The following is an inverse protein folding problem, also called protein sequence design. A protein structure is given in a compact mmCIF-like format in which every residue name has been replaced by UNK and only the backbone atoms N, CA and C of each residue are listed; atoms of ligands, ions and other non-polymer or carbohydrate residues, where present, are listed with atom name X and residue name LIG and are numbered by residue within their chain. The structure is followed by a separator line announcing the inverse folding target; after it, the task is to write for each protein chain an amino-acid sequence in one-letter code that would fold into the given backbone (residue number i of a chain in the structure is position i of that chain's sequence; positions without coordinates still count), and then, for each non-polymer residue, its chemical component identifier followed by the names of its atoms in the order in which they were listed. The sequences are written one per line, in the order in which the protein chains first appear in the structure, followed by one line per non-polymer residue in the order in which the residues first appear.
data_IF_144161763517
#
_entry.id   IF_144161763517
#
_cell.length_a   1.000
_cell.length_b   1.000
_cell.length_c   1.000
_cell.angle_alpha   90.00
_cell.angle_beta   90.00
_cell.angle_gamma   90.00
#
_symmetry.space_group_name_H-M   'P 1'
#
loop_
_entity.id
_entity.type
_entity.pdbx_description
1 polymer ?
2 polymer ?
3 polymer ?
4 water ?
#
# COMPACT_ATOMS: atom_id res chain seq x y z
N UNK A 1 -15.83 2.74 16.11
CA UNK A 1 -14.99 2.00 17.11
C UNK A 1 -13.78 2.81 17.56
N UNK A 2 -12.92 2.12 18.30
CA UNK A 2 -11.69 2.72 18.82
C UNK A 2 -10.81 3.24 17.71
N UNK A 3 -10.23 4.40 17.93
CA UNK A 3 -9.36 5.04 16.95
C UNK A 3 -7.91 5.07 17.42
N UNK A 4 -6.99 4.71 16.53
CA UNK A 4 -5.57 4.74 16.79
C UNK A 4 -4.92 5.70 15.80
N UNK A 5 -4.43 6.82 16.30
CA UNK A 5 -3.83 7.83 15.44
C UNK A 5 -2.31 7.90 15.59
N UNK A 6 -1.59 7.68 14.50
CA UNK A 6 -0.13 7.75 14.54
C UNK A 6 0.39 9.13 14.12
N UNK A 7 1.49 9.55 14.71
CA UNK A 7 2.10 10.85 14.40
C UNK A 7 3.61 10.72 14.42
N UNK A 8 4.29 11.27 13.40
CA UNK A 8 3.66 11.97 12.28
C UNK A 8 3.31 10.88 11.27
N UNK A 9 2.52 11.21 10.25
CA UNK A 9 2.17 10.22 9.25
C UNK A 9 3.40 9.91 8.40
N UNK A 10 4.25 10.91 8.22
CA UNK A 10 5.47 10.78 7.44
C UNK A 10 6.60 11.48 8.18
N UNK A 11 7.82 10.97 8.03
CA UNK A 11 8.95 11.54 8.74
C UNK A 11 10.25 11.35 7.98
N UNK A 12 11.04 12.41 7.84
CA UNK A 12 12.33 12.31 7.14
C UNK A 12 13.44 12.25 8.19
N UNK A 13 14.49 11.48 7.88
CA UNK A 13 15.62 11.31 8.79
C UNK A 13 16.88 10.88 8.07
N UNK A 14 17.96 10.78 8.83
CA UNK A 14 19.23 10.37 8.27
C UNK A 14 19.77 9.28 9.16
N UNK A 15 20.64 8.46 8.60
CA UNK A 15 21.26 7.39 9.33
C UNK A 15 21.91 8.01 10.57
N UNK A 16 21.70 7.39 11.73
CA UNK A 16 22.27 7.92 12.95
C UNK A 16 21.32 8.78 13.77
N UNK A 17 20.21 9.23 13.19
CA UNK A 17 19.27 10.04 13.96
C UNK A 17 18.52 9.23 15.00
N UNK A 18 17.89 9.96 15.92
CA UNK A 18 17.06 9.34 16.94
C UNK A 18 15.68 9.82 16.53
N UNK A 19 14.75 8.90 16.31
CA UNK A 19 13.41 9.33 15.93
C UNK A 19 12.45 8.72 16.92
N UNK A 20 11.28 9.34 17.03
CA UNK A 20 10.26 8.82 17.90
C UNK A 20 8.95 9.00 17.16
N UNK A 21 8.19 7.91 17.14
CA UNK A 21 6.90 7.86 16.48
C UNK A 21 5.90 7.72 17.63
N UNK A 22 4.74 8.37 17.54
CA UNK A 22 3.78 8.23 18.63
C UNK A 22 2.43 7.72 18.14
N UNK A 23 1.69 7.06 19.03
CA UNK A 23 0.41 6.48 18.68
C UNK A 23 -0.56 6.81 19.83
N UNK A 24 -1.70 7.42 19.50
CA UNK A 24 -2.68 7.81 20.50
C UNK A 24 -4.00 7.08 20.29
N UNK A 25 -4.50 6.44 21.32
CA UNK A 25 -5.78 5.76 21.12
C UNK A 25 -6.92 6.60 21.73
N UNK A 26 -8.11 6.45 21.17
CA UNK A 26 -9.30 7.20 21.60
C UNK A 26 -9.86 6.83 22.96
N UNK A 27 -9.57 5.61 23.39
CA UNK A 27 -9.99 5.08 24.68
C UNK A 27 -8.76 4.33 25.18
N UNK A 28 -8.62 4.20 26.49
CA UNK A 28 -7.47 3.51 27.03
C UNK A 28 -7.39 2.05 26.61
N UNK A 29 -6.19 1.60 26.23
CA UNK A 29 -5.98 0.22 25.81
C UNK A 29 -4.97 -0.46 26.74
N UNK A 30 -4.83 0.09 27.95
CA UNK A 30 -3.89 -0.43 28.95
C UNK A 30 -2.51 -0.58 28.31
N UNK A 31 -1.87 -1.75 28.43
CA UNK A 31 -0.55 -1.94 27.84
C UNK A 31 -0.60 -2.83 26.59
N UNK A 32 -1.81 -3.16 26.16
CA UNK A 32 -1.99 -4.04 25.00
C UNK A 32 -1.74 -3.33 23.67
N UNK A 33 -0.48 -3.02 23.39
CA UNK A 33 -0.13 -2.35 22.16
C UNK A 33 1.20 -2.88 21.63
N UNK A 34 1.26 -3.07 20.32
CA UNK A 34 2.46 -3.59 19.67
C UNK A 34 2.92 -2.66 18.55
N UNK A 35 4.23 -2.67 18.29
CA UNK A 35 4.82 -1.87 17.21
C UNK A 35 5.46 -2.78 16.19
N UNK A 36 5.30 -2.44 14.92
CA UNK A 36 5.87 -3.23 13.83
C UNK A 36 6.60 -2.33 12.83
N UNK A 37 7.59 -2.92 12.18
CA UNK A 37 8.32 -2.23 11.12
C UNK A 37 8.01 -3.04 9.86
N UNK A 38 7.62 -2.36 8.79
CA UNK A 38 7.35 -3.06 7.54
C UNK A 38 8.14 -2.51 6.36
N UNK A 39 8.91 -3.37 5.73
CA UNK A 39 9.70 -2.96 4.58
C UNK A 39 8.86 -3.37 3.36
N UNK A 40 8.83 -2.53 2.32
CA UNK A 40 8.05 -2.80 1.10
C UNK A 40 8.19 -4.23 0.56
N UNK A 41 7.06 -4.83 0.21
CA UNK A 41 7.08 -6.18 -0.32
C UNK A 41 7.30 -7.23 0.74
N UNK A 42 7.43 -6.81 1.99
CA UNK A 42 7.64 -7.73 3.09
C UNK A 42 6.51 -7.59 4.11
N UNK A 43 6.31 -8.62 4.94
CA UNK A 43 5.25 -8.55 5.95
C UNK A 43 5.74 -7.72 7.13
N UNK A 44 4.81 -7.22 7.95
CA UNK A 44 5.23 -6.41 9.10
C UNK A 44 6.06 -7.30 10.03
N UNK A 45 7.03 -6.71 10.73
CA UNK A 45 7.85 -7.46 11.68
C UNK A 45 7.64 -6.87 13.06
N UNK A 46 7.40 -7.74 14.04
CA UNK A 46 7.18 -7.32 15.42
C UNK A 46 8.45 -6.73 16.05
N UNK A 47 8.33 -5.56 16.65
CA UNK A 47 9.47 -4.92 17.29
C UNK A 47 9.27 -4.93 18.80
N UNK A 48 8.14 -4.39 19.22
CA UNK A 48 7.76 -4.24 20.63
C UNK A 48 6.37 -4.83 20.88
N UNK A 49 6.22 -5.60 21.97
CA UNK A 49 4.93 -6.16 22.34
C UNK A 49 4.59 -5.68 23.74
N UNK A 50 3.29 -5.67 24.07
CA UNK A 50 2.87 -5.23 25.40
C UNK A 50 3.42 -3.83 25.76
N UNK A 51 3.36 -2.93 24.78
CA UNK A 51 3.79 -1.53 24.92
C UNK A 51 5.28 -1.25 25.07
N UNK A 52 6.00 -2.06 25.84
CA UNK A 52 7.42 -1.80 26.05
C UNK A 52 8.38 -3.00 26.01
N UNK A 53 7.85 -4.23 25.90
CA UNK A 53 8.74 -5.39 25.90
C UNK A 53 9.43 -5.57 24.56
N UNK A 54 10.74 -5.73 24.59
CA UNK A 54 11.53 -5.89 23.37
C UNK A 54 11.37 -7.30 22.85
N UNK A 55 10.89 -7.44 21.63
CA UNK A 55 10.72 -8.78 21.06
C UNK A 55 12.07 -9.43 20.86
N UNK A 56 12.13 -10.74 21.11
CA UNK A 56 13.36 -11.50 20.98
C UNK A 56 13.96 -11.43 19.58
N UNK A 57 15.26 -11.11 19.52
CA UNK A 57 15.93 -11.02 18.25
C UNK A 57 15.84 -9.64 17.62
N UNK A 58 15.11 -8.72 18.25
CA UNK A 58 14.98 -7.36 17.73
C UNK A 58 16.11 -6.51 18.33
N UNK A 59 16.82 -5.75 17.49
CA UNK A 59 17.92 -4.92 18.00
C UNK A 59 17.53 -3.90 19.08
N UNK A 60 18.46 -3.69 20.03
CA UNK A 60 18.30 -2.77 21.14
C UNK A 60 18.01 -1.33 20.86
N UNK A 61 18.24 -0.91 19.62
CA UNK A 61 18.02 0.49 19.34
C UNK A 61 16.54 0.81 19.34
N UNK A 62 15.71 -0.21 19.32
CA UNK A 62 14.26 -0.02 19.34
C UNK A 62 13.77 -0.01 20.78
N UNK A 63 12.89 0.94 21.07
CA UNK A 63 12.37 1.06 22.41
C UNK A 63 10.92 1.53 22.39
N UNK A 64 10.11 0.98 23.28
CA UNK A 64 8.72 1.39 23.35
C UNK A 64 8.32 1.74 24.76
N UNK A 65 7.52 2.79 24.92
CA UNK A 65 7.06 3.22 26.25
C UNK A 65 5.63 3.75 26.17
N UNK A 66 5.01 3.95 27.32
CA UNK A 66 3.66 4.45 27.37
C UNK A 66 2.61 3.40 27.72
N UNK A 67 1.43 3.85 28.12
CA UNK A 67 0.32 2.98 28.47
C UNK A 67 -0.94 3.82 28.46
N UNK A 68 -2.11 3.17 28.37
CA UNK A 68 -3.35 3.93 28.36
C UNK A 68 -3.74 4.46 26.98
N UNK A 69 -3.50 5.75 26.74
CA UNK A 69 -3.87 6.35 25.46
C UNK A 69 -2.71 6.92 24.66
N UNK A 70 -1.52 6.97 25.23
CA UNK A 70 -0.40 7.51 24.48
C UNK A 70 0.84 6.63 24.52
N UNK A 71 1.31 6.25 23.34
CA UNK A 71 2.47 5.38 23.21
C UNK A 71 3.49 5.94 22.26
N UNK A 72 4.74 5.61 22.52
CA UNK A 72 5.79 6.06 21.63
C UNK A 72 6.85 4.97 21.42
N UNK A 73 7.36 4.97 20.19
CA UNK A 73 8.39 4.04 19.75
C UNK A 73 9.55 4.96 19.39
N UNK A 74 10.73 4.66 19.89
CA UNK A 74 11.85 5.47 19.50
C UNK A 74 12.95 4.55 19.03
N UNK A 75 13.64 4.99 17.99
CA UNK A 75 14.75 4.26 17.46
C UNK A 75 15.86 5.23 17.84
N UNK A 76 16.79 4.77 18.68
CA UNK A 76 17.84 5.65 19.15
C UNK A 76 18.88 6.04 18.10
N UNK A 77 19.31 5.09 17.28
CA UNK A 77 20.29 5.36 16.22
C UNK A 77 19.81 4.68 14.94
N UNK A 78 19.13 5.46 14.09
CA UNK A 78 18.58 4.93 12.84
C UNK A 78 19.61 4.27 11.93
N UNK A 79 19.29 3.06 11.47
CA UNK A 79 20.15 2.31 10.56
C UNK A 79 19.48 2.35 9.18
N UNK A 80 20.21 2.00 8.11
CA UNK A 80 19.58 2.04 6.79
C UNK A 80 18.33 1.16 6.63
N UNK A 81 18.31 0.02 7.31
CA UNK A 81 17.16 -0.87 7.23
C UNK A 81 15.92 -0.31 7.93
N UNK A 82 16.06 0.80 8.64
CA UNK A 82 14.93 1.39 9.35
C UNK A 82 14.09 2.35 8.51
N UNK A 83 14.56 2.64 7.30
CA UNK A 83 13.80 3.48 6.40
C UNK A 83 12.70 2.53 5.97
N UNK A 84 11.51 2.77 6.50
CA UNK A 84 10.38 1.91 6.25
C UNK A 84 9.13 2.55 6.81
N UNK A 85 8.07 1.75 6.92
CA UNK A 85 6.82 2.23 7.46
C UNK A 85 6.57 1.48 8.77
N UNK A 86 6.17 2.23 9.80
CA UNK A 86 5.91 1.65 11.12
C UNK A 86 4.44 1.70 11.45
N UNK A 87 3.96 0.66 12.13
CA UNK A 87 2.56 0.59 12.54
C UNK A 87 2.42 0.23 14.01
N UNK A 88 1.38 0.74 14.65
CA UNK A 88 1.09 0.37 16.02
C UNK A 88 -0.20 -0.43 15.95
N UNK A 89 -0.38 -1.38 16.87
CA UNK A 89 -1.59 -2.18 16.91
C UNK A 89 -2.07 -2.32 18.34
N UNK A 90 -3.36 -2.12 18.50
CA UNK A 90 -4.06 -2.18 19.76
C UNK A 90 -4.72 -3.57 19.88
N UNK A 91 -4.56 -4.24 21.02
CA UNK A 91 -5.16 -5.57 21.21
C UNK A 91 -5.98 -5.70 22.50
N UNK A 92 -6.48 -4.58 23.00
CA UNK A 92 -7.30 -4.55 24.22
C UNK A 92 -8.78 -4.70 23.91
N UNK A 93 -9.23 -4.15 22.80
CA UNK A 93 -10.64 -4.21 22.36
C UNK A 93 -10.72 -4.83 20.97
N UNK A 94 -11.83 -5.52 20.68
CA UNK A 94 -12.06 -6.07 19.35
C UNK A 94 -12.88 -5.01 18.63
N UNK A 95 -12.56 -4.73 17.35
CA UNK A 95 -11.49 -5.33 16.57
C UNK A 95 -10.11 -4.80 16.99
N UNK A 96 -9.08 -5.61 16.78
CA UNK A 96 -7.68 -5.28 17.09
C UNK A 96 -7.04 -4.26 16.14
N UNK A 97 -7.48 -3.02 16.21
CA UNK A 97 -6.99 -1.93 15.36
C UNK A 97 -5.51 -1.66 15.11
N UNK A 98 -5.23 -1.20 13.88
CA UNK A 98 -3.88 -0.80 13.49
C UNK A 98 -3.91 0.71 13.24
N UNK A 99 -2.78 1.37 13.48
CA UNK A 99 -2.72 2.80 13.23
C UNK A 99 -2.53 3.04 11.74
N UNK A 100 -2.61 4.29 11.31
CA UNK A 100 -2.46 4.61 9.90
C UNK A 100 -1.05 4.42 9.36
N UNK A 101 -0.09 4.22 10.26
CA UNK A 101 1.29 4.01 9.86
C UNK A 101 2.07 5.30 9.68
N UNK A 102 3.39 5.23 9.85
CA UNK A 102 4.21 6.42 9.61
C UNK A 102 5.41 5.96 8.79
N UNK A 103 5.58 6.65 7.67
CA UNK A 103 6.63 6.38 6.70
C UNK A 103 7.90 7.12 7.08
N UNK A 104 9.00 6.40 7.23
CA UNK A 104 10.26 7.04 7.56
C UNK A 104 11.13 6.93 6.33
N UNK A 105 11.48 8.07 5.72
CA UNK A 105 12.33 8.07 4.53
C UNK A 105 13.59 8.92 4.68
N UNK A 106 14.50 8.78 3.72
CA UNK A 106 15.78 9.48 3.71
C UNK A 106 15.61 10.99 3.52
N UNK A 107 16.09 11.76 4.47
CA UNK A 107 15.98 13.21 4.36
C UNK A 107 16.97 13.77 3.35
N UNK A 108 16.56 14.84 2.70
CA UNK A 108 17.38 15.55 1.72
C UNK A 108 16.76 16.93 1.67
N UNK A 109 17.45 17.89 1.07
CA UNK A 109 16.93 19.24 0.98
C UNK A 109 15.66 19.27 0.15
N UNK A 110 14.85 20.28 0.40
CA UNK A 110 13.60 20.43 -0.31
C UNK A 110 13.85 20.63 -1.81
N UNK A 111 13.03 20.00 -2.64
CA UNK A 111 13.17 20.10 -4.08
C UNK A 111 11.75 20.24 -4.63
N UNK A 112 11.50 21.28 -5.40
CA UNK A 112 10.16 21.42 -5.97
C UNK A 112 10.08 20.56 -7.21
N UNK A 113 8.88 20.04 -7.50
CA UNK A 113 8.70 19.18 -8.68
C UNK A 113 8.77 19.93 -10.01
N UNK A 114 9.26 19.24 -11.03
CA UNK A 114 9.29 19.82 -12.36
C UNK A 114 7.94 19.28 -12.85
N UNK A 115 7.06 20.17 -13.27
CA UNK A 115 5.74 19.75 -13.70
C UNK A 115 5.53 19.77 -15.21
N UNK A 116 4.86 18.75 -15.73
CA UNK A 116 4.59 18.63 -17.15
C UNK A 116 3.17 18.12 -17.36
N UNK A 117 2.47 18.66 -18.37
CA UNK A 117 1.12 18.20 -18.66
C UNK A 117 1.13 17.61 -20.08
N UNK A 118 0.48 16.46 -20.24
CA UNK A 118 0.43 15.79 -21.53
C UNK A 118 -1.00 15.67 -22.02
N UNK A 119 -1.30 16.19 -23.22
CA UNK A 119 -2.67 16.07 -23.70
C UNK A 119 -2.89 14.63 -24.21
N UNK A 120 -4.15 14.24 -24.44
CA UNK A 120 -4.33 12.87 -24.93
C UNK A 120 -3.91 12.74 -26.39
N UNK A 121 -3.40 11.57 -26.75
CA UNK A 121 -2.95 11.31 -28.10
C UNK A 121 -4.15 11.19 -29.03
N UNK A 122 -3.96 11.59 -30.28
CA UNK A 122 -5.01 11.48 -31.27
C UNK A 122 -5.36 10.01 -31.43
N UNK A 123 -4.38 9.13 -31.20
CA UNK A 123 -4.63 7.70 -31.32
C UNK A 123 -5.65 7.26 -30.26
N UNK A 124 -5.49 7.75 -29.04
CA UNK A 124 -6.43 7.36 -27.99
C UNK A 124 -7.80 7.93 -28.29
N UNK A 125 -7.84 9.22 -28.63
CA UNK A 125 -9.11 9.87 -28.94
C UNK A 125 -9.95 9.08 -29.95
N UNK A 126 -9.30 8.48 -30.96
CA UNK A 126 -10.04 7.71 -31.96
C UNK A 126 -10.74 6.50 -31.34
N UNK A 127 -10.29 6.07 -30.17
CA UNK A 127 -10.91 4.93 -29.50
C UNK A 127 -12.04 5.40 -28.59
N UNK A 128 -12.23 6.71 -28.53
CA UNK A 128 -13.30 7.26 -27.71
C UNK A 128 -13.01 7.64 -26.27
N UNK A 129 -11.74 7.62 -25.86
CA UNK A 129 -11.40 7.99 -24.49
C UNK A 129 -10.28 9.01 -24.53
N UNK A 130 -10.22 9.84 -23.49
CA UNK A 130 -9.20 10.86 -23.40
C UNK A 130 -8.51 10.85 -22.04
N UNK A 131 -7.22 10.57 -22.04
CA UNK A 131 -6.43 10.56 -20.81
C UNK A 131 -5.50 11.75 -20.78
N UNK A 132 -5.61 12.58 -19.76
CA UNK A 132 -4.73 13.73 -19.65
C UNK A 132 -3.84 13.38 -18.49
N UNK A 133 -2.55 13.38 -18.71
CA UNK A 133 -1.67 13.04 -17.62
C UNK A 133 -0.74 14.18 -17.24
N UNK A 134 -0.54 14.31 -15.93
CA UNK A 134 0.31 15.33 -15.34
C UNK A 134 1.44 14.62 -14.59
N UNK A 135 2.66 15.11 -14.81
CA UNK A 135 3.83 14.54 -14.18
C UNK A 135 4.51 15.53 -13.25
N UNK A 136 4.82 15.08 -12.03
CA UNK A 136 5.53 15.86 -11.03
C UNK A 136 6.81 15.07 -10.89
N UNK A 137 7.90 15.63 -11.37
CA UNK A 137 9.17 14.92 -11.38
C UNK A 137 10.21 15.32 -10.33
N UNK A 138 10.83 14.31 -9.73
CA UNK A 138 11.88 14.51 -8.74
C UNK A 138 11.66 15.59 -7.69
N UNK A 139 10.73 15.38 -6.76
CA UNK A 139 10.48 16.36 -5.72
C UNK A 139 10.71 15.77 -4.32
N UNK A 140 10.68 16.64 -3.32
CA UNK A 140 10.87 16.21 -1.92
C UNK A 140 10.50 17.40 -1.03
N UNK A 141 9.80 17.16 0.08
CA UNK A 141 9.28 15.86 0.56
C UNK A 141 8.18 15.25 -0.29
N UNK A 142 7.79 14.03 0.07
CA UNK A 142 6.79 13.26 -0.65
C UNK A 142 5.41 13.87 -0.83
N UNK A 143 4.93 14.58 0.17
CA UNK A 143 3.60 15.18 0.10
C UNK A 143 3.48 16.21 -1.01
N UNK A 144 2.53 15.99 -1.92
CA UNK A 144 2.25 16.89 -3.03
C UNK A 144 0.76 16.82 -3.28
N UNK A 145 0.19 17.88 -3.82
CA UNK A 145 -1.24 17.91 -4.10
C UNK A 145 -1.47 18.35 -5.55
N UNK A 146 -2.19 17.52 -6.28
CA UNK A 146 -2.52 17.76 -7.67
C UNK A 146 -4.01 18.05 -7.78
N UNK A 147 -4.35 19.14 -8.47
CA UNK A 147 -5.74 19.51 -8.65
C UNK A 147 -6.02 19.75 -10.13
N UNK A 148 -6.91 18.96 -10.72
CA UNK A 148 -7.24 19.13 -12.12
C UNK A 148 -8.35 20.17 -12.28
N UNK A 149 -8.21 20.99 -13.31
CA UNK A 149 -9.20 22.01 -13.62
C UNK A 149 -9.47 21.98 -15.13
N UNK A 150 -10.74 21.99 -15.49
CA UNK A 150 -11.17 21.98 -16.88
C UNK A 150 -12.03 23.21 -17.07
N UNK A 151 -11.60 24.13 -17.93
CA UNK A 151 -12.34 25.38 -18.14
C UNK A 151 -12.71 25.93 -16.76
N UNK A 152 -11.73 25.91 -15.86
CA UNK A 152 -11.87 26.40 -14.49
C UNK A 152 -12.74 25.61 -13.54
N UNK A 153 -13.31 24.50 -13.99
CA UNK A 153 -14.13 23.72 -13.09
C UNK A 153 -13.18 22.78 -12.37
N UNK A 154 -13.31 22.75 -11.05
CA UNK A 154 -12.50 21.84 -10.27
C UNK A 154 -13.03 20.42 -10.37
N UNK A 155 -12.18 19.54 -10.92
CA UNK A 155 -12.47 18.16 -11.15
C UNK A 155 -12.38 17.29 -9.88
N UNK A 156 -13.19 16.24 -9.86
CA UNK A 156 -13.22 15.34 -8.74
C UNK A 156 -13.76 13.98 -9.13
N UNK A 157 -13.12 12.95 -8.60
CA UNK A 157 -13.54 11.58 -8.86
C UNK A 157 -13.21 11.01 -10.21
N UNK A 158 -12.50 11.76 -11.05
CA UNK A 158 -12.16 11.26 -12.38
C UNK A 158 -10.65 11.20 -12.67
N UNK A 159 -9.86 11.13 -11.61
CA UNK A 159 -8.42 11.05 -11.77
C UNK A 159 -7.84 10.00 -10.81
N UNK A 160 -6.65 9.52 -11.15
CA UNK A 160 -5.95 8.54 -10.32
C UNK A 160 -4.47 8.88 -10.39
N UNK A 161 -3.77 8.68 -9.28
CA UNK A 161 -2.35 8.98 -9.26
C UNK A 161 -1.58 7.88 -8.54
N UNK A 162 -0.30 7.78 -8.86
CA UNK A 162 0.58 6.83 -8.21
C UNK A 162 1.92 7.52 -8.05
N UNK A 163 2.67 7.10 -7.04
CA UNK A 163 3.95 7.70 -6.70
C UNK A 163 5.05 6.63 -6.72
N UNK A 164 6.23 6.99 -7.21
CA UNK A 164 7.35 6.04 -7.23
C UNK A 164 7.92 5.91 -5.81
N UNK A 165 8.74 4.89 -5.58
CA UNK A 165 9.37 4.72 -4.27
C UNK A 165 10.55 5.71 -4.27
N UNK A 166 11.02 6.10 -3.09
CA UNK A 166 12.12 7.05 -3.02
C UNK A 166 13.31 6.61 -3.85
N UNK A 167 13.92 7.53 -4.59
CA UNK A 167 15.06 7.20 -5.44
C UNK A 167 16.31 6.90 -4.61
N UNK A 168 16.94 5.76 -4.86
CA UNK A 168 18.11 5.35 -4.10
C UNK A 168 19.30 6.31 -4.14
N UNK A 169 19.39 7.13 -5.18
CA UNK A 169 20.51 8.08 -5.29
C UNK A 169 20.04 9.51 -5.13
N UNK A 170 18.85 9.77 -5.66
CA UNK A 170 18.19 11.08 -5.65
C UNK A 170 17.52 11.44 -4.33
N UNK A 171 16.85 10.45 -3.73
CA UNK A 171 16.10 10.62 -2.50
C UNK A 171 14.84 11.43 -2.81
N UNK A 172 14.53 11.56 -4.10
CA UNK A 172 13.33 12.31 -4.53
C UNK A 172 12.22 11.33 -4.91
N UNK A 173 11.02 11.87 -5.10
CA UNK A 173 9.86 11.07 -5.51
C UNK A 173 9.33 11.70 -6.80
N UNK A 174 8.56 10.93 -7.54
CA UNK A 174 7.93 11.42 -8.75
C UNK A 174 6.48 10.95 -8.68
N UNK A 175 5.58 11.75 -9.24
CA UNK A 175 4.18 11.41 -9.20
C UNK A 175 3.48 11.60 -10.54
N UNK A 176 2.66 10.64 -10.91
CA UNK A 176 1.92 10.67 -12.16
C UNK A 176 0.43 10.68 -11.85
N UNK A 177 -0.30 11.63 -12.46
CA UNK A 177 -1.74 11.71 -12.25
C UNK A 177 -2.47 11.72 -13.58
N UNK A 178 -3.44 10.82 -13.72
CA UNK A 178 -4.21 10.71 -14.95
C UNK A 178 -5.66 11.16 -14.82
N UNK A 179 -6.06 12.14 -15.63
CA UNK A 179 -7.45 12.61 -15.65
C UNK A 179 -8.08 11.87 -16.84
N UNK A 180 -9.18 11.17 -16.61
CA UNK A 180 -9.83 10.41 -17.67
C UNK A 180 -11.24 10.91 -17.99
N UNK A 181 -11.49 11.21 -19.27
CA UNK A 181 -12.79 11.68 -19.72
C UNK A 181 -13.17 10.98 -21.01
N UNK A 182 -14.46 10.94 -21.33
CA UNK A 182 -14.90 10.34 -22.58
C UNK A 182 -14.42 11.31 -23.66
N UNK A 183 -14.25 10.84 -24.89
CA UNK A 183 -13.82 11.73 -25.95
C UNK A 183 -14.83 12.88 -26.03
N UNK A 184 -16.12 12.55 -25.91
CA UNK A 184 -17.22 13.52 -25.99
C UNK A 184 -17.11 14.68 -24.99
N UNK A 185 -16.85 14.34 -23.73
CA UNK A 185 -16.71 15.36 -22.69
C UNK A 185 -15.45 16.14 -22.97
N UNK A 186 -14.40 15.43 -23.37
CA UNK A 186 -13.13 16.07 -23.66
C UNK A 186 -13.34 17.19 -24.66
N UNK A 187 -14.04 16.87 -25.75
CA UNK A 187 -14.32 17.83 -26.82
C UNK A 187 -15.14 19.04 -26.41
N UNK A 188 -15.88 18.93 -25.31
CA UNK A 188 -16.73 20.04 -24.86
C UNK A 188 -16.02 21.11 -24.04
N UNK A 189 -14.69 21.03 -23.92
CA UNK A 189 -13.92 22.00 -23.13
C UNK A 189 -12.66 22.43 -23.83
N UNK A 190 -12.00 23.47 -23.32
CA UNK A 190 -10.77 23.93 -23.94
C UNK A 190 -9.55 23.94 -23.05
N UNK A 191 -9.66 24.55 -21.87
CA UNK A 191 -8.50 24.66 -20.99
C UNK A 191 -8.35 23.53 -19.97
N UNK A 192 -7.36 22.67 -20.19
CA UNK A 192 -7.07 21.56 -19.29
C UNK A 192 -5.86 21.96 -18.47
N UNK A 193 -6.06 22.10 -17.15
CA UNK A 193 -4.99 22.54 -16.26
C UNK A 193 -4.67 21.58 -15.11
N UNK A 194 -3.38 21.48 -14.80
CA UNK A 194 -2.90 20.64 -13.72
C UNK A 194 -2.29 21.59 -12.68
N UNK A 195 -2.96 21.77 -11.56
CA UNK A 195 -2.45 22.66 -10.51
C UNK A 195 -1.69 21.85 -9.46
N UNK A 196 -0.47 22.29 -9.14
CA UNK A 196 0.36 21.57 -8.19
C UNK A 196 0.82 22.37 -6.96
N UNK A 197 0.55 21.82 -5.78
CA UNK A 197 0.95 22.45 -4.53
C UNK A 197 2.02 21.58 -3.89
N UNK A 198 3.10 22.20 -3.45
CA UNK A 198 4.18 21.46 -2.82
C UNK A 198 5.00 22.41 -1.97
N UNK A 199 5.63 21.87 -0.94
CA UNK A 199 6.42 22.68 -0.03
C UNK A 199 7.53 23.49 -0.71
N UNK A 200 8.13 22.92 -1.76
CA UNK A 200 9.19 23.63 -2.46
C UNK A 200 8.75 24.70 -3.44
N UNK A 201 7.44 24.89 -3.57
CA UNK A 201 6.92 25.90 -4.49
C UNK A 201 6.37 27.07 -3.68
N UNK A 202 6.90 28.27 -3.95
CA UNK A 202 6.45 29.48 -3.26
C UNK A 202 4.93 29.55 -3.27
N UNK A 203 4.34 29.30 -4.43
CA UNK A 203 2.89 29.28 -4.58
C UNK A 203 2.60 28.20 -5.62
N UNK A 204 1.36 27.75 -5.71
CA UNK A 204 0.96 26.71 -6.67
C UNK A 204 1.38 27.01 -8.12
N UNK A 205 1.83 25.98 -8.84
CA UNK A 205 2.24 26.09 -10.23
C UNK A 205 1.11 25.50 -11.05
N UNK A 206 0.84 26.09 -12.21
CA UNK A 206 -0.18 25.51 -13.06
C UNK A 206 0.37 25.28 -14.46
N UNK A 207 0.19 24.06 -14.96
CA UNK A 207 0.63 23.73 -16.30
C UNK A 207 -0.64 23.41 -17.05
N UNK A 208 -0.79 23.97 -18.25
CA UNK A 208 -2.00 23.72 -18.99
C UNK A 208 -1.85 23.86 -20.48
N UNK A 209 -2.93 23.51 -21.18
CA UNK A 209 -2.99 23.62 -22.61
C UNK A 209 -4.44 23.83 -23.03
N UNK A 210 -4.64 24.35 -24.24
CA UNK A 210 -5.98 24.55 -24.75
C UNK A 210 -6.18 23.43 -25.75
N UNK A 211 -7.25 22.66 -25.59
CA UNK A 211 -7.52 21.57 -26.50
C UNK A 211 -7.66 22.04 -27.94
N UNK A 212 -7.15 21.23 -28.86
CA UNK A 212 -7.27 21.55 -30.26
C UNK A 212 -6.45 22.72 -30.76
N UNK A 213 -5.88 23.49 -29.85
CA UNK A 213 -5.08 24.62 -30.29
C UNK A 213 -3.94 23.99 -31.08
N UNK A 214 -3.80 24.38 -32.33
CA UNK A 214 -2.76 23.83 -33.17
C UNK A 214 -1.88 24.91 -33.78
N UNK B 1 10.84 -23.10 15.57
CA UNK B 1 10.63 -22.00 14.60
C UNK B 1 9.21 -22.06 14.04
N UNK B 2 8.50 -20.95 14.16
CA UNK B 2 7.15 -20.85 13.67
C UNK B 2 7.11 -20.20 12.29
N UNK B 3 6.37 -20.82 11.38
CA UNK B 3 6.23 -20.26 10.04
C UNK B 3 4.78 -20.44 9.60
N UNK B 4 4.29 -19.48 8.82
CA UNK B 4 2.93 -19.54 8.31
C UNK B 4 3.00 -19.15 6.85
N UNK B 5 2.07 -19.67 6.05
CA UNK B 5 2.02 -19.35 4.64
C UNK B 5 0.59 -19.39 4.11
N UNK B 6 0.21 -18.31 3.44
CA UNK B 6 -1.12 -18.18 2.87
C UNK B 6 -1.21 -18.77 1.48
N UNK B 7 -2.37 -19.33 1.15
CA UNK B 7 -2.58 -19.88 -0.18
C UNK B 7 -4.04 -19.64 -0.58
N UNK B 8 -4.26 -19.53 -1.89
CA UNK B 8 -5.60 -19.30 -2.40
C UNK B 8 -5.52 -18.75 -3.81
N UNK B 9 -6.65 -18.34 -4.41
CA UNK B 9 -6.63 -17.81 -5.77
C UNK B 9 -6.09 -16.37 -5.86
N UNK B 10 -5.18 -16.11 -6.82
CA UNK B 10 -4.65 -14.76 -6.96
C UNK B 10 -5.67 -13.81 -7.60
N UNK B 11 -6.61 -14.39 -8.33
CA UNK B 11 -7.63 -13.61 -9.01
C UNK B 11 -9.03 -14.08 -8.67
N UNK B 12 -9.93 -13.15 -8.38
CA UNK B 12 -11.29 -13.51 -8.09
C UNK B 12 -12.20 -12.43 -8.67
N UNK B 13 -13.37 -12.85 -9.13
CA UNK B 13 -14.33 -11.94 -9.74
C UNK B 13 -15.36 -11.43 -8.74
N UNK B 14 -15.82 -10.19 -8.94
CA UNK B 14 -16.81 -9.57 -8.07
C UNK B 14 -18.00 -10.52 -7.84
N UNK B 15 -18.59 -10.42 -6.64
CA UNK B 15 -19.71 -11.24 -6.16
C UNK B 15 -19.29 -12.65 -5.80
N UNK B 16 -18.11 -13.06 -6.23
CA UNK B 16 -17.66 -14.41 -5.91
C UNK B 16 -17.20 -14.57 -4.47
N UNK B 17 -16.96 -15.82 -4.09
CA UNK B 17 -16.50 -16.16 -2.75
C UNK B 17 -15.02 -16.49 -2.75
N UNK B 18 -14.31 -15.87 -1.83
CA UNK B 18 -12.88 -16.05 -1.68
C UNK B 18 -12.56 -16.90 -0.46
N UNK B 19 -11.79 -17.96 -0.68
CA UNK B 19 -11.37 -18.86 0.38
C UNK B 19 -9.86 -18.82 0.48
N UNK B 20 -9.35 -18.41 1.63
CA UNK B 20 -7.92 -18.32 1.86
C UNK B 20 -7.51 -19.32 2.92
N UNK B 21 -6.38 -19.97 2.70
CA UNK B 21 -5.89 -20.96 3.62
C UNK B 21 -4.53 -20.58 4.20
N UNK B 22 -4.40 -20.74 5.52
CA UNK B 22 -3.17 -20.44 6.22
C UNK B 22 -2.67 -21.78 6.73
N UNK B 23 -1.53 -22.22 6.22
CA UNK B 23 -0.93 -23.48 6.65
C UNK B 23 0.26 -23.08 7.52
N UNK B 24 0.40 -23.69 8.68
CA UNK B 24 1.49 -23.33 9.57
C UNK B 24 2.22 -24.53 10.16
N UNK B 25 3.37 -24.25 10.78
CA UNK B 25 4.17 -25.28 11.44
C UNK B 25 4.87 -24.62 12.63
N UNK B 26 5.30 -25.40 13.60
CA UNK B 26 5.97 -24.83 14.76
C UNK B 26 5.07 -24.63 15.97
N UNK B 27 3.77 -24.81 15.80
CA UNK B 27 2.82 -24.69 16.89
C UNK B 27 1.56 -25.44 16.50
N UNK B 28 0.69 -25.68 17.46
CA UNK B 28 -0.54 -26.38 17.17
C UNK B 28 -1.68 -25.50 17.62
N UNK B 29 -2.80 -25.58 16.93
CA UNK B 29 -3.95 -24.78 17.30
C UNK B 29 -4.71 -25.50 18.40
N UNK B 30 -3.99 -26.38 19.08
CA UNK B 30 -4.51 -27.12 20.22
C UNK B 30 -3.67 -26.67 21.41
N UNK B 31 -2.69 -25.80 21.17
CA UNK B 31 -1.82 -25.30 22.24
C UNK B 31 -2.58 -24.24 23.05
N UNK B 32 -2.37 -24.24 24.35
CA UNK B 32 -3.06 -23.30 25.21
C UNK B 32 -3.02 -21.82 24.83
N UNK B 33 -4.21 -21.25 24.67
CA UNK B 33 -4.36 -19.84 24.34
C UNK B 33 -3.79 -19.30 23.04
N UNK B 34 -3.38 -20.18 22.13
CA UNK B 34 -2.84 -19.71 20.87
C UNK B 34 -3.91 -19.16 19.93
N UNK B 35 -3.53 -18.21 19.10
CA UNK B 35 -4.45 -17.63 18.15
C UNK B 35 -3.81 -17.45 16.78
N UNK B 36 -4.65 -17.42 15.76
CA UNK B 36 -4.20 -17.21 14.39
C UNK B 36 -5.18 -16.17 13.84
N UNK B 37 -4.66 -15.06 13.35
CA UNK B 37 -5.52 -14.03 12.82
C UNK B 37 -5.21 -13.72 11.37
N UNK B 38 -6.07 -12.91 10.76
CA UNK B 38 -5.90 -12.50 9.37
C UNK B 38 -5.90 -10.98 9.30
N UNK B 39 -4.98 -10.44 8.51
CA UNK B 39 -4.86 -8.99 8.34
C UNK B 39 -4.67 -8.76 6.84
N UNK B 40 -5.24 -7.69 6.30
CA UNK B 40 -5.11 -7.41 4.86
C UNK B 40 -4.47 -6.05 4.65
N UNK B 41 -3.95 -5.83 3.46
CA UNK B 41 -3.31 -4.56 3.12
C UNK B 41 -3.54 -4.19 1.66
N UNK B 42 -4.48 -3.28 1.37
CA UNK B 42 -4.73 -2.88 -0.02
C UNK B 42 -3.44 -2.24 -0.52
N UNK B 43 -3.14 -2.35 -1.83
CA UNK B 43 -1.89 -1.72 -2.26
C UNK B 43 -1.77 -0.24 -1.87
N UNK B 44 -0.62 0.10 -1.31
CA UNK B 44 -0.36 1.47 -0.88
C UNK B 44 -1.09 1.92 0.37
N UNK B 45 -1.95 1.07 0.94
CA UNK B 45 -2.70 1.44 2.14
C UNK B 45 -2.15 0.86 3.46
N UNK B 46 -2.85 1.16 4.55
CA UNK B 46 -2.50 0.70 5.89
C UNK B 46 -2.97 -0.73 6.10
N UNK B 47 -2.56 -1.32 7.22
CA UNK B 47 -2.96 -2.67 7.57
C UNK B 47 -4.39 -2.63 8.12
N UNK B 48 -5.16 -3.66 7.80
CA UNK B 48 -6.53 -3.73 8.30
C UNK B 48 -6.79 -5.10 8.92
N UNK B 49 -7.19 -5.09 10.19
CA UNK B 49 -7.45 -6.33 10.92
C UNK B 49 -8.76 -6.95 10.42
N UNK B 50 -8.76 -8.27 10.20
CA UNK B 50 -9.96 -8.95 9.70
C UNK B 50 -10.66 -9.89 10.67
N UNK B 51 -9.90 -10.78 11.29
CA UNK B 51 -10.47 -11.74 12.21
C UNK B 51 -9.38 -12.55 12.90
N UNK B 52 -9.78 -13.30 13.91
CA UNK B 52 -8.85 -14.15 14.63
C UNK B 52 -9.60 -15.35 15.23
N UNK B 53 -8.90 -16.48 15.38
CA UNK B 53 -9.50 -17.66 15.97
C UNK B 53 -8.49 -18.25 16.96
N UNK B 54 -8.99 -18.71 18.10
CA UNK B 54 -8.12 -19.29 19.13
C UNK B 54 -8.28 -20.80 19.20
N UNK B 55 -7.34 -21.45 19.86
CA UNK B 55 -7.39 -22.90 19.97
C UNK B 55 -8.65 -23.40 20.69
N UNK B 56 -9.21 -22.62 21.61
CA UNK B 56 -10.43 -23.05 22.29
C UNK B 56 -11.64 -22.81 21.39
N UNK B 57 -11.34 -22.38 20.17
CA UNK B 57 -12.32 -22.13 19.11
C UNK B 57 -13.18 -20.87 19.20
N UNK B 58 -12.77 -19.89 20.01
CA UNK B 58 -13.49 -18.62 20.14
C UNK B 58 -13.13 -17.90 18.82
N UNK B 59 -14.10 -17.20 18.21
CA UNK B 59 -13.86 -16.49 16.95
C UNK B 59 -14.28 -15.02 17.07
N UNK B 60 -13.54 -14.12 16.43
CA UNK B 60 -13.89 -12.71 16.47
C UNK B 60 -13.66 -12.11 15.10
N UNK B 61 -14.56 -11.23 14.69
CA UNK B 61 -14.50 -10.62 13.38
C UNK B 61 -14.56 -9.10 13.38
N UNK B 62 -13.99 -8.53 12.34
CA UNK B 62 -14.03 -7.09 12.13
C UNK B 62 -15.51 -6.78 12.00
N UNK B 63 -16.02 -5.79 12.74
CA UNK B 63 -17.44 -5.47 12.63
C UNK B 63 -17.84 -5.04 11.21
N UNK B 64 -16.96 -4.31 10.54
CA UNK B 64 -17.25 -3.84 9.19
C UNK B 64 -17.37 -4.97 8.14
N UNK B 65 -16.74 -6.11 8.40
CA UNK B 65 -16.78 -7.23 7.46
C UNK B 65 -17.48 -8.46 8.01
N UNK B 66 -17.96 -8.37 9.25
CA UNK B 66 -18.61 -9.48 9.90
C UNK B 66 -19.52 -10.36 9.04
N UNK B 67 -20.48 -9.75 8.35
CA UNK B 67 -21.41 -10.52 7.52
C UNK B 67 -20.80 -11.28 6.37
N UNK B 68 -19.62 -10.88 5.90
CA UNK B 68 -19.00 -11.56 4.77
C UNK B 68 -17.87 -12.53 5.15
N UNK B 69 -17.49 -12.56 6.43
CA UNK B 69 -16.39 -13.42 6.88
C UNK B 69 -16.73 -14.63 7.72
N UNK B 70 -15.99 -15.70 7.51
CA UNK B 70 -16.13 -16.92 8.30
C UNK B 70 -14.70 -17.40 8.48
N UNK B 71 -14.30 -17.64 9.72
CA UNK B 71 -12.97 -18.16 9.96
C UNK B 71 -13.16 -19.50 10.64
N UNK B 72 -12.33 -20.46 10.27
CA UNK B 72 -12.44 -21.79 10.83
C UNK B 72 -11.07 -22.40 10.95
N UNK B 73 -10.95 -23.45 11.74
CA UNK B 73 -9.66 -24.09 11.87
C UNK B 73 -9.76 -25.58 11.67
N UNK B 74 -8.66 -26.17 11.21
CA UNK B 74 -8.59 -27.61 11.07
C UNK B 74 -7.30 -27.93 11.81
N UNK B 75 -7.48 -28.23 13.09
CA UNK B 75 -6.40 -28.51 14.01
C UNK B 75 -5.45 -29.61 13.58
N UNK B 76 -6.01 -30.71 13.06
CA UNK B 76 -5.21 -31.84 12.63
C UNK B 76 -4.39 -31.56 11.38
N UNK B 77 -4.84 -30.60 10.56
CA UNK B 77 -4.09 -30.28 9.35
C UNK B 77 -3.22 -29.04 9.53
N UNK B 78 -3.31 -28.43 10.72
CA UNK B 78 -2.55 -27.22 11.02
C UNK B 78 -2.89 -26.15 9.97
N UNK B 79 -4.18 -25.87 9.85
CA UNK B 79 -4.63 -24.85 8.91
C UNK B 79 -5.76 -24.03 9.50
N UNK B 80 -5.83 -22.79 9.03
CA UNK B 80 -6.88 -21.89 9.42
C UNK B 80 -7.40 -21.37 8.10
N UNK B 81 -8.71 -21.40 7.95
CA UNK B 81 -9.31 -20.95 6.71
C UNK B 81 -10.19 -19.72 6.94
N UNK B 82 -10.09 -18.76 6.02
CA UNK B 82 -10.90 -17.55 6.08
C UNK B 82 -11.70 -17.52 4.79
N UNK B 83 -13.01 -17.43 4.91
CA UNK B 83 -13.88 -17.38 3.75
C UNK B 83 -14.54 -16.00 3.69
N UNK B 84 -14.35 -15.31 2.58
CA UNK B 84 -14.96 -13.99 2.41
C UNK B 84 -15.95 -14.09 1.25
N UNK B 85 -17.21 -13.77 1.51
CA UNK B 85 -18.23 -13.86 0.47
C UNK B 85 -18.46 -12.53 -0.24
N UNK B 86 -19.13 -12.60 -1.38
CA UNK B 86 -19.47 -11.44 -2.18
C UNK B 86 -18.37 -10.38 -2.21
N UNK B 87 -17.21 -10.75 -2.74
CA UNK B 87 -16.11 -9.80 -2.81
C UNK B 87 -16.39 -8.76 -3.89
N UNK B 88 -15.74 -7.62 -3.76
CA UNK B 88 -15.88 -6.54 -4.72
C UNK B 88 -14.46 -6.01 -4.93
N UNK B 89 -14.26 -5.11 -5.91
CA UNK B 89 -12.93 -4.57 -6.17
C UNK B 89 -12.17 -4.01 -4.96
N UNK B 90 -12.87 -3.36 -4.01
CA UNK B 90 -12.15 -2.83 -2.85
C UNK B 90 -11.51 -3.90 -1.98
N UNK B 91 -11.81 -5.17 -2.27
CA UNK B 91 -11.22 -6.24 -1.49
C UNK B 91 -9.87 -6.68 -2.06
N UNK B 92 -9.41 -6.06 -3.16
CA UNK B 92 -8.10 -6.48 -3.66
C UNK B 92 -7.09 -5.94 -2.65
N UNK B 93 -6.23 -6.83 -2.19
CA UNK B 93 -5.23 -6.48 -1.19
C UNK B 93 -4.33 -7.68 -1.03
N UNK B 94 -3.31 -7.50 -0.22
CA UNK B 94 -2.42 -8.61 0.11
C UNK B 94 -3.01 -9.07 1.46
N UNK B 95 -3.25 -10.37 1.59
CA UNK B 95 -3.82 -10.93 2.81
C UNK B 95 -2.74 -11.69 3.60
N UNK B 96 -2.61 -11.39 4.88
CA UNK B 96 -1.61 -12.07 5.72
C UNK B 96 -2.29 -12.83 6.85
N UNK B 97 -1.75 -13.98 7.23
CA UNK B 97 -2.27 -14.65 8.41
C UNK B 97 -1.14 -14.50 9.43
N UNK B 98 -1.44 -14.54 10.71
CA UNK B 98 -0.39 -14.36 11.70
C UNK B 98 -0.67 -15.10 13.00
N UNK B 99 0.42 -15.45 13.68
CA UNK B 99 0.36 -16.16 14.95
C UNK B 99 0.26 -15.19 16.13
N UNK B 100 -0.54 -15.58 17.12
CA UNK B 100 -0.69 -14.81 18.34
C UNK B 100 -0.33 -15.78 19.47
N UNK B 101 0.65 -15.36 20.27
CA UNK B 101 1.15 -16.13 21.39
C UNK B 101 0.15 -16.24 22.54
N UNK B 102 0.23 -17.36 23.26
CA UNK B 102 -0.61 -17.55 24.43
C UNK B 102 0.18 -16.98 25.60
N UNK B 103 -0.31 -17.08 26.85
CA UNK B 103 0.45 -16.55 27.99
C UNK B 103 1.63 -17.42 28.38
N UNK B 104 2.63 -16.81 28.99
CA UNK B 104 3.80 -17.56 29.46
C UNK B 104 3.28 -18.41 30.62
N UNK B 105 3.81 -19.62 30.75
CA UNK B 105 3.40 -20.50 31.84
C UNK B 105 4.58 -21.07 32.61
N UNK B 106 4.29 -21.56 33.81
CA UNK B 106 5.29 -22.17 34.67
C UNK B 106 4.61 -23.41 35.25
N UNK B 107 5.12 -24.59 34.88
CA UNK B 107 4.54 -25.83 35.35
C UNK B 107 3.09 -25.85 34.86
N UNK B 108 2.91 -25.48 33.60
CA UNK B 108 1.58 -25.45 33.02
C UNK B 108 0.63 -24.47 33.67
N UNK B 109 1.18 -23.38 34.21
CA UNK B 109 0.35 -22.36 34.85
C UNK B 109 0.70 -21.00 34.26
N UNK B 110 -0.29 -20.30 33.70
CA UNK B 110 -0.05 -18.97 33.10
C UNK B 110 0.34 -17.94 34.15
N UNK B 111 1.48 -17.28 33.93
CA UNK B 111 1.97 -16.28 34.87
C UNK B 111 2.22 -14.94 34.23
N UNK B 112 2.10 -14.86 32.91
CA UNK B 112 2.32 -13.60 32.21
C UNK B 112 1.55 -13.54 30.90
N UNK B 113 0.64 -12.58 30.80
CA UNK B 113 -0.16 -12.41 29.59
C UNK B 113 0.47 -11.40 28.63
N UNK B 114 1.51 -10.71 29.10
CA UNK B 114 2.18 -9.73 28.26
C UNK B 114 2.45 -10.22 26.84
N UNK B 115 2.92 -11.48 26.67
CA UNK B 115 3.20 -12.04 25.35
C UNK B 115 2.05 -12.09 24.34
N UNK B 116 0.81 -11.99 24.81
CA UNK B 116 -0.35 -12.04 23.90
C UNK B 116 -0.58 -10.70 23.21
N UNK B 117 0.09 -9.65 23.66
CA UNK B 117 -0.12 -8.34 23.08
C UNK B 117 0.68 -8.00 21.84
N UNK B 118 0.44 -8.78 20.79
CA UNK B 118 1.08 -8.64 19.51
C UNK B 118 0.81 -9.89 18.68
N UNK B 119 1.08 -9.79 17.38
CA UNK B 119 0.97 -10.93 16.47
C UNK B 119 2.46 -11.04 16.16
N UNK B 120 3.13 -12.01 16.75
CA UNK B 120 4.58 -12.17 16.62
C UNK B 120 5.22 -12.74 15.36
N UNK B 121 4.51 -13.59 14.62
CA UNK B 121 5.09 -14.14 13.39
C UNK B 121 4.05 -14.02 12.30
N UNK B 122 4.49 -13.56 11.14
CA UNK B 122 3.61 -13.34 10.01
C UNK B 122 3.98 -14.18 8.78
N UNK B 123 2.99 -14.40 7.92
CA UNK B 123 3.25 -15.12 6.70
C UNK B 123 3.70 -14.10 5.67
N UNK B 124 4.28 -14.55 4.57
CA UNK B 124 4.75 -13.63 3.53
C UNK B 124 3.61 -12.79 2.95
N UNK B 125 2.40 -13.34 3.01
CA UNK B 125 1.24 -12.63 2.48
C UNK B 125 0.91 -13.09 1.07
N UNK B 126 -0.37 -13.07 0.72
CA UNK B 126 -0.77 -13.46 -0.62
C UNK B 126 -1.58 -12.35 -1.27
N UNK B 127 -1.21 -12.03 -2.50
CA UNK B 127 -1.84 -10.96 -3.26
C UNK B 127 -3.09 -11.44 -3.96
N UNK B 128 -4.20 -10.77 -3.68
CA UNK B 128 -5.46 -11.12 -4.29
C UNK B 128 -6.05 -9.92 -5.01
N UNK B 129 -6.39 -10.14 -6.28
CA UNK B 129 -6.96 -9.09 -7.11
C UNK B 129 -8.40 -9.43 -7.44
N UNK B 130 -9.30 -8.49 -7.21
CA UNK B 130 -10.70 -8.73 -7.52
C UNK B 130 -11.10 -7.89 -8.73
N UNK B 131 -11.38 -8.58 -9.81
CA UNK B 131 -11.77 -7.94 -11.06
C UNK B 131 -12.53 -8.92 -11.92
N UNK B 132 -13.51 -8.42 -12.67
CA UNK B 132 -14.31 -9.27 -13.54
C UNK B 132 -13.62 -9.39 -14.90
N UNK B 133 -12.48 -8.72 -15.03
CA UNK B 133 -11.75 -8.73 -16.28
C UNK B 133 -11.11 -10.04 -16.75
N UNK B 134 -11.04 -10.18 -18.07
CA UNK B 134 -10.41 -11.32 -18.71
C UNK B 134 -9.04 -10.83 -19.12
N UNK B 135 -8.11 -11.75 -19.37
CA UNK B 135 -6.77 -11.38 -19.79
C UNK B 135 -6.87 -10.43 -20.98
N UNK B 136 -6.06 -9.38 -20.98
CA UNK B 136 -6.10 -8.39 -22.06
C UNK B 136 -4.82 -7.56 -22.20
N UNK B 137 -4.35 -7.42 -23.43
CA UNK B 137 -3.15 -6.64 -23.70
C UNK B 137 -3.41 -5.14 -23.67
N UNK B 138 -2.38 -4.34 -23.33
CA UNK B 138 -2.47 -2.89 -23.24
C UNK B 138 -2.46 -2.16 -24.59
N UNK B 139 -3.02 -0.96 -24.59
CA UNK B 139 -2.99 -0.09 -25.76
C UNK B 139 -1.88 0.85 -25.32
N UNK B 140 -0.94 1.17 -26.20
CA UNK B 140 0.14 2.04 -25.80
C UNK B 140 0.05 3.36 -26.53
N UNK B 141 -0.02 4.45 -25.77
CA UNK B 141 -0.11 5.77 -26.37
C UNK B 141 1.08 6.65 -26.00
N UNK B 142 1.44 7.58 -26.89
CA UNK B 142 2.57 8.46 -26.61
C UNK B 142 2.23 9.57 -25.63
N UNK B 143 3.24 10.02 -24.90
CA UNK B 143 3.11 11.12 -23.97
C UNK B 143 4.21 12.06 -24.46
N UNK B 144 3.80 13.11 -25.16
CA UNK B 144 4.77 14.06 -25.72
C UNK B 144 4.59 15.49 -25.21
N UNK B 154 15.39 20.27 -19.37
CA UNK B 154 14.64 19.07 -19.01
C UNK B 154 13.27 19.09 -19.64
N UNK B 155 13.12 18.14 -20.56
CA UNK B 155 11.88 17.92 -21.30
C UNK B 155 11.47 16.55 -20.85
N UNK B 156 10.19 16.24 -20.95
CA UNK B 156 9.70 14.93 -20.53
C UNK B 156 8.82 14.31 -21.57
N UNK B 157 8.87 12.99 -21.65
CA UNK B 157 8.02 12.30 -22.58
C UNK B 157 7.88 10.88 -22.06
N UNK B 158 6.89 10.16 -22.55
CA UNK B 158 6.71 8.80 -22.10
C UNK B 158 5.67 8.03 -22.87
N UNK B 159 5.21 6.97 -22.24
CA UNK B 159 4.21 6.11 -22.82
C UNK B 159 3.14 5.82 -21.77
N UNK B 160 1.90 5.78 -22.23
CA UNK B 160 0.77 5.49 -21.38
C UNK B 160 0.39 4.07 -21.76
N UNK B 161 0.54 3.15 -20.82
CA UNK B 161 0.22 1.74 -21.06
C UNK B 161 -1.17 1.54 -20.48
N UNK B 162 -2.17 1.60 -21.34
CA UNK B 162 -3.55 1.53 -20.89
C UNK B 162 -4.42 0.30 -21.16
N UNK B 163 -5.28 0.02 -20.19
CA UNK B 163 -6.25 -1.07 -20.24
C UNK B 163 -5.75 -2.49 -20.45
N UNK B 164 -4.93 -2.99 -19.52
CA UNK B 164 -4.44 -4.36 -19.62
C UNK B 164 -4.80 -5.14 -18.36
N UNK B 165 -4.70 -6.46 -18.45
CA UNK B 165 -4.98 -7.32 -17.33
C UNK B 165 -4.47 -8.71 -17.65
N UNK B 166 -3.85 -9.38 -16.68
CA UNK B 166 -3.63 -8.92 -15.30
C UNK B 166 -2.22 -8.33 -15.19
N UNK B 167 -1.81 -7.97 -13.98
CA UNK B 167 -0.46 -7.48 -13.77
C UNK B 167 0.40 -8.71 -14.06
N UNK B 168 1.70 -8.51 -14.38
CA UNK B 168 2.40 -7.23 -14.51
C UNK B 168 2.69 -6.96 -15.96
N UNK B 169 3.32 -5.83 -16.22
CA UNK B 169 3.74 -5.46 -17.56
C UNK B 169 5.16 -4.92 -17.35
N UNK B 170 6.01 -5.05 -18.35
CA UNK B 170 7.38 -4.55 -18.23
C UNK B 170 7.59 -3.45 -19.27
N UNK B 171 8.29 -2.40 -18.87
CA UNK B 171 8.56 -1.29 -19.77
C UNK B 171 10.02 -0.90 -19.63
N UNK B 172 10.67 -0.69 -20.78
CA UNK B 172 12.05 -0.26 -20.79
C UNK B 172 12.14 0.79 -21.89
N UNK B 173 13.23 1.53 -21.91
CA UNK B 173 13.41 2.54 -22.93
C UNK B 173 14.64 2.23 -23.78
N UNK B 174 14.49 2.47 -25.08
CA UNK B 174 15.53 2.21 -26.07
C UNK B 174 16.12 0.83 -25.93
N UNK B 175 15.24 -0.15 -25.81
CA UNK B 175 15.61 -1.55 -25.68
C UNK B 175 16.59 -1.80 -24.55
N UNK B 176 16.50 -1.01 -23.49
CA UNK B 176 17.38 -1.20 -22.36
C UNK B 176 18.57 -0.25 -22.32
N UNK B 177 18.74 0.56 -23.35
CA UNK B 177 19.86 1.49 -23.40
C UNK B 177 19.60 2.80 -22.65
N UNK B 178 18.35 3.09 -22.33
CA UNK B 178 18.02 4.32 -21.63
C UNK B 178 17.50 4.00 -20.22
N UNK B 179 18.22 4.46 -19.19
CA UNK B 179 17.83 4.22 -17.81
C UNK B 179 17.79 5.49 -16.96
N UNK B 180 18.72 6.41 -17.22
CA UNK B 180 18.81 7.66 -16.48
C UNK B 180 17.59 8.54 -16.72
N UNK B 181 16.91 8.95 -15.64
CA UNK B 181 15.74 9.81 -15.79
C UNK B 181 14.45 9.07 -16.11
N UNK B 182 14.49 7.74 -16.03
CA UNK B 182 13.32 6.94 -16.31
C UNK B 182 12.50 6.70 -15.05
N UNK B 183 11.19 6.87 -15.14
CA UNK B 183 10.31 6.63 -14.01
C UNK B 183 9.09 5.86 -14.51
N UNK B 184 8.99 4.61 -14.09
CA UNK B 184 7.86 3.77 -14.45
C UNK B 184 7.02 3.69 -13.18
N UNK B 185 5.85 4.28 -13.22
CA UNK B 185 4.96 4.30 -12.07
C UNK B 185 4.19 3.03 -11.84
N UNK B 186 3.80 2.78 -10.57
CA UNK B 186 3.04 1.57 -10.29
C UNK B 186 1.67 1.76 -10.97
N UNK B 187 1.12 0.68 -11.49
CA UNK B 187 -0.17 0.73 -12.17
C UNK B 187 -1.30 1.00 -11.19
N UNK B 188 -2.41 1.53 -11.71
CA UNK B 188 -3.58 1.76 -10.89
C UNK B 188 -4.63 0.85 -11.49
N UNK B 189 -5.50 0.30 -10.64
CA UNK B 189 -6.56 -0.58 -11.08
C UNK B 189 -7.75 0.34 -11.31
N UNK B 190 -8.14 0.52 -12.58
CA UNK B 190 -9.24 1.41 -12.91
C UNK B 190 -10.59 0.80 -12.51
N UNK B 191 -11.62 1.63 -12.39
CA UNK B 191 -12.94 1.14 -12.01
C UNK B 191 -13.44 0.11 -13.01
N UNK B 192 -12.86 0.12 -14.22
CA UNK B 192 -13.26 -0.83 -15.26
C UNK B 192 -12.72 -2.23 -14.97
N UNK B 193 -11.74 -2.32 -14.07
CA UNK B 193 -11.17 -3.61 -13.73
C UNK B 193 -9.88 -3.91 -14.50
N UNK B 194 -9.45 -2.91 -15.28
CA UNK B 194 -8.24 -3.03 -16.06
C UNK B 194 -7.19 -2.11 -15.46
N UNK B 195 -5.92 -2.47 -15.62
CA UNK B 195 -4.84 -1.66 -15.08
C UNK B 195 -4.39 -0.61 -16.08
N UNK B 196 -3.66 0.37 -15.59
CA UNK B 196 -3.14 1.44 -16.43
C UNK B 196 -1.92 2.01 -15.75
N UNK B 197 -0.88 2.28 -16.54
CA UNK B 197 0.33 2.85 -15.98
C UNK B 197 1.04 3.71 -17.00
N UNK B 198 1.84 4.64 -16.48
CA UNK B 198 2.61 5.54 -17.31
C UNK B 198 4.06 5.28 -17.00
N UNK B 199 4.91 5.54 -17.98
CA UNK B 199 6.34 5.41 -17.84
C UNK B 199 6.88 6.62 -18.56
N UNK B 200 7.62 7.45 -17.85
CA UNK B 200 8.16 8.64 -18.49
C UNK B 200 9.67 8.67 -18.37
N UNK B 201 10.27 9.66 -19.02
CA UNK B 201 11.70 9.85 -18.97
C UNK B 201 12.00 11.31 -19.26
N UNK B 202 12.91 11.86 -18.46
CA UNK B 202 13.34 13.23 -18.56
C UNK B 202 14.71 13.28 -19.23
N UNK B 203 14.83 14.07 -20.29
CA UNK B 203 16.09 14.20 -21.03
C UNK B 203 16.61 15.63 -21.01
N UNK B 212 16.82 9.42 -30.27
CA UNK B 212 15.44 8.97 -30.34
C UNK B 212 15.01 8.22 -29.08
N UNK B 213 13.70 8.27 -28.79
CA UNK B 213 13.15 7.62 -27.61
C UNK B 213 12.01 6.66 -27.94
N UNK B 214 12.19 5.39 -27.61
CA UNK B 214 11.18 4.39 -27.87
C UNK B 214 10.95 3.50 -26.64
N UNK B 215 9.71 3.39 -26.20
CA UNK B 215 9.41 2.58 -25.02
C UNK B 215 9.09 1.17 -25.49
N UNK B 216 9.65 0.18 -24.79
CA UNK B 216 9.41 -1.21 -25.13
C UNK B 216 8.50 -1.76 -24.05
N UNK B 217 7.27 -2.06 -24.45
CA UNK B 217 6.27 -2.57 -23.54
C UNK B 217 6.02 -4.06 -23.77
N UNK B 218 5.93 -4.81 -22.68
CA UNK B 218 5.70 -6.24 -22.79
C UNK B 218 4.74 -6.75 -21.70
N UNK B 219 3.59 -7.28 -22.13
CA UNK B 219 2.61 -7.85 -21.20
C UNK B 219 2.57 -9.35 -21.48
N UNK B 220 3.43 -10.10 -20.78
CA UNK B 220 3.51 -11.54 -20.96
C UNK B 220 2.18 -12.29 -20.95
N UNK B 221 1.34 -12.06 -19.93
CA UNK B 221 0.05 -12.76 -19.90
C UNK B 221 -0.68 -12.86 -21.25
N UNK B 222 -0.79 -11.75 -21.96
CA UNK B 222 -1.49 -11.74 -23.25
C UNK B 222 -0.60 -11.85 -24.50
N UNK B 223 0.70 -12.03 -24.29
CA UNK B 223 1.65 -12.12 -25.39
C UNK B 223 1.50 -10.92 -26.30
N UNK B 224 1.69 -9.75 -25.71
CA UNK B 224 1.59 -8.48 -26.40
C UNK B 224 2.86 -7.66 -26.20
N UNK B 225 3.67 -7.55 -27.25
CA UNK B 225 4.89 -6.75 -27.18
C UNK B 225 4.65 -5.56 -28.10
N UNK B 226 5.08 -4.39 -27.66
CA UNK B 226 4.90 -3.18 -28.41
C UNK B 226 6.10 -2.27 -28.22
N UNK B 227 6.59 -1.70 -29.31
CA UNK B 227 7.68 -0.74 -29.23
C UNK B 227 7.06 0.52 -29.80
N UNK B 228 7.05 1.59 -29.03
CA UNK B 228 6.48 2.82 -29.53
C UNK B 228 7.46 3.96 -29.43
N UNK B 229 7.86 4.48 -30.59
CA UNK B 229 8.79 5.59 -30.68
C UNK B 229 7.98 6.83 -30.40
N UNK B 230 8.47 7.65 -29.49
CA UNK B 230 7.80 8.88 -29.09
C UNK B 230 8.64 10.11 -29.43
N UNK B 231 8.03 11.08 -30.09
CA UNK B 231 8.78 12.29 -30.42
C UNK B 231 8.01 13.57 -30.15
N UNK B 232 8.72 14.71 -30.07
CA UNK B 232 8.21 16.06 -29.81
C UNK B 232 7.13 16.66 -30.71
N UNK C 1 -16.31 -5.23 22.22
CA UNK C 1 -16.12 -5.85 23.56
C UNK C 1 -14.64 -5.95 23.88
N UNK C 2 -14.31 -6.62 24.98
CA UNK C 2 -12.93 -6.76 25.42
C UNK C 2 -12.16 -7.93 24.82
N UNK C 3 -10.85 -7.75 24.69
CA UNK C 3 -9.99 -8.80 24.15
C UNK C 3 -10.06 -10.07 24.99
N UNK C 4 -9.59 -11.16 24.39
CA UNK C 4 -9.57 -12.47 25.02
C UNK C 4 -8.86 -12.44 26.38
N UNK C 5 -7.75 -11.72 26.46
CA UNK C 5 -6.98 -11.67 27.71
C UNK C 5 -7.17 -10.44 28.59
N UNK C 6 -8.15 -9.60 28.26
CA UNK C 6 -8.40 -8.40 29.04
C UNK C 6 -8.95 -8.69 30.44
N UNK C 7 -8.61 -7.81 31.37
CA UNK C 7 -9.02 -7.85 32.78
C UNK C 7 -8.02 -8.48 33.76
#
# INVERSE_FOLDING_TARGET
ALQLTQSPSSLSASVGDRITITCRASQGVTSALAWYRQKPGSPPQLLIYDASSLESGVPSRFSGSGSGTEFTLTISTLRPEDFATYYCQQLHFYPHTFGGGTRVDVRRTVAAPSVFIFPPSDEQLKSGTASVVCLLNNFYPREAKVQWKVDNALQSGNSQESVTEQDSKDSTYSLSSTLTLSKADYEKHKVYECEVTHQGLSSPVTKSFNRGEC
RITLKESGPPLVKPTQTLTLTCSFSGFSLSDFGVGVGWIRQPPGKALEWLAIIYSDDDKRYSPSLNTRLTITKDTSKNQVVLVMTRVSPVDTATYFCAHRRGPTTLFGVPIARGPVNAMDVWGQGITVTISSTSTKGPSVFPLAPSSKSTSGGTAALGCLVKDYFPEPVTVSWNSGALTSGVHTFPAVLQSSGLYSLSSVVTVPSSSLGTQTYTCNVNHKPSNTKVDKRVEPKSCDK
ELDXWAS
#
